data_IF_065181915221
#
_entry.id   IF_065181915221
#
_cell.length_a   1.000
_cell.length_b   1.000
_cell.length_c   1.000
_cell.angle_alpha   90.00
_cell.angle_beta   90.00
_cell.angle_gamma   90.00
#
_symmetry.space_group_name_H-M   'P 1'
#
loop_
_entity.id
_entity.type
_entity.pdbx_description
1 polymer ?
#
# COMPACT_ATOMS: atom_id res chain seq x y z
N UNK A 1 13.40 -8.49 -53.41
CA UNK A 1 13.23 -9.17 -52.16
C UNK A 1 14.47 -9.64 -51.51
N UNK A 2 14.73 -8.95 -50.08
CA UNK A 2 15.82 -9.17 -49.61
C UNK A 2 15.29 -10.28 -48.37
N UNK A 3 15.99 -11.49 -48.61
CA UNK A 3 15.67 -12.69 -47.78
C UNK A 3 16.39 -12.36 -46.02
N UNK A 4 15.82 -12.01 -45.04
CA UNK A 4 16.29 -12.19 -44.19
C UNK A 4 17.02 -13.32 -43.41
N UNK A 5 18.05 -12.95 -42.55
CA UNK A 5 18.65 -14.08 -42.76
C UNK A 5 18.36 -15.22 -41.34
N UNK A 6 17.31 -15.70 -41.99
CA UNK A 6 16.56 -16.64 -41.23
C UNK A 6 17.43 -17.77 -40.78
N UNK A 7 17.51 -17.66 -39.34
CA UNK A 7 18.65 -18.63 -38.93
C UNK A 7 17.63 -19.99 -38.26
N UNK A 8 17.83 -21.63 -38.56
CA UNK A 8 17.53 -22.43 -37.61
C UNK A 8 18.31 -22.96 -35.95
N UNK A 9 17.48 -23.30 -35.30
CA UNK A 9 17.85 -24.01 -34.01
C UNK A 9 19.10 -24.63 -34.11
N UNK A 10 20.31 -24.85 -33.49
CA UNK A 10 21.34 -25.99 -33.59
C UNK A 10 21.04 -27.19 -32.72
N UNK A 11 21.31 -28.62 -33.68
CA UNK A 11 20.65 -29.85 -33.05
C UNK A 11 19.74 -29.78 -33.10
N UNK A 12 18.75 -31.00 -32.50
CA UNK A 12 17.31 -31.65 -32.45
C UNK A 12 16.31 -30.80 -32.24
N UNK A 13 16.34 -29.52 -31.89
CA UNK A 13 15.37 -28.27 -31.59
C UNK A 13 14.51 -28.01 -32.57
N UNK A 14 13.20 -28.52 -32.92
CA UNK A 14 12.39 -27.93 -33.77
C UNK A 14 12.03 -26.52 -33.71
N UNK A 15 12.18 -25.67 -35.20
CA UNK A 15 11.58 -24.45 -35.70
C UNK A 15 10.21 -24.26 -35.13
N UNK A 16 9.93 -23.19 -34.52
CA UNK A 16 8.39 -22.90 -34.70
C UNK A 16 8.16 -21.67 -35.57
N UNK A 17 6.68 -21.19 -35.62
CA UNK A 17 6.48 -20.48 -36.26
C UNK A 17 6.68 -19.07 -35.33
N UNK A 18 6.15 -18.92 -34.10
CA UNK A 18 7.10 -18.05 -33.57
C UNK A 18 8.24 -18.03 -33.20
N UNK A 19 9.24 -18.58 -33.24
CA UNK A 19 10.41 -18.01 -33.79
C UNK A 19 10.75 -17.60 -35.00
N UNK A 20 10.36 -18.14 -36.06
CA UNK A 20 10.49 -17.16 -37.24
C UNK A 20 9.83 -16.10 -37.00
N UNK A 21 8.84 -15.66 -37.00
CA UNK A 21 7.98 -14.40 -36.37
C UNK A 21 8.87 -13.40 -35.61
N UNK A 22 9.54 -14.44 -34.82
CA UNK A 22 9.96 -12.93 -33.89
C UNK A 22 11.99 -12.92 -34.57
N UNK A 23 12.34 -13.73 -35.49
CA UNK A 23 13.10 -13.20 -36.03
C UNK A 23 13.09 -12.24 -37.44
N UNK A 24 11.53 -12.27 -38.08
CA UNK A 24 11.21 -11.18 -38.93
C UNK A 24 11.22 -9.61 -38.10
N UNK A 25 10.65 -9.97 -36.80
CA UNK A 25 10.27 -8.68 -35.83
C UNK A 25 11.83 -8.23 -35.47
N UNK A 26 12.56 -8.94 -35.40
CA UNK A 26 14.28 -8.38 -34.99
C UNK A 26 15.19 -8.05 -36.29
N UNK A 27 14.16 -8.26 -37.58
CA UNK A 27 15.03 -7.74 -38.60
C UNK A 27 14.54 -6.58 -38.70
N UNK A 28 12.88 -5.95 -38.73
CA UNK A 28 12.21 -4.52 -38.78
C UNK A 28 12.05 -4.04 -37.87
N UNK A 29 13.32 -3.52 -36.83
CA UNK A 29 13.67 -2.42 -36.13
C UNK A 29 13.85 -1.37 -36.91
N UNK A 30 12.46 -0.09 -36.48
CA UNK A 30 12.65 0.99 -36.82
C UNK A 30 14.00 2.07 -36.57
N UNK A 31 14.80 2.29 -37.67
CA UNK A 31 16.43 2.64 -37.81
C UNK A 31 16.15 3.95 -36.60
N UNK A 32 17.69 3.52 -35.66
CA UNK A 32 17.57 4.52 -34.71
C UNK A 32 16.77 4.38 -33.27
N UNK A 33 15.81 3.66 -33.58
CA UNK A 33 15.08 3.26 -32.13
C UNK A 33 16.24 3.20 -31.21
N UNK A 34 16.23 3.36 -30.11
CA UNK A 34 16.95 3.42 -28.61
C UNK A 34 16.02 3.19 -27.44
N UNK A 35 16.41 2.32 -26.63
CA UNK A 35 15.69 1.93 -25.21
C UNK A 35 16.47 1.80 -23.83
N UNK A 36 16.51 2.44 -23.21
CA UNK A 36 17.07 2.28 -22.00
C UNK A 36 16.42 0.91 -21.12
N UNK A 37 17.51 -0.12 -20.78
CA UNK A 37 17.68 -1.57 -21.01
C UNK A 37 16.82 -1.73 -19.50
N UNK A 38 17.03 -1.17 -18.43
CA UNK A 38 16.48 -1.55 -17.09
C UNK A 38 15.16 -0.52 -16.76
N UNK A 39 14.68 0.23 -17.82
CA UNK A 39 13.15 0.78 -18.15
C UNK A 39 12.44 -0.46 -18.88
N UNK A 40 12.59 -1.38 -20.04
CA UNK A 40 12.37 -2.39 -20.71
C UNK A 40 12.25 -3.46 -19.98
N UNK A 41 13.61 -3.87 -19.17
CA UNK A 41 13.25 -5.04 -18.07
C UNK A 41 12.12 -5.05 -17.40
N UNK A 42 12.11 -3.42 -16.88
CA UNK A 42 10.83 -3.55 -15.60
C UNK A 42 9.83 -3.26 -16.86
N UNK A 43 9.21 -2.91 -17.61
CA UNK A 43 8.28 -3.10 -18.66
C UNK A 43 7.81 -4.35 -18.48
N UNK A 44 8.64 -5.48 -18.70
CA UNK A 44 8.73 -7.01 -18.95
C UNK A 44 8.34 -7.63 -17.64
N UNK A 45 8.89 -7.48 -16.12
CA UNK A 45 8.39 -7.80 -15.25
C UNK A 45 7.18 -7.23 -15.02
N UNK A 46 6.31 -6.24 -15.30
CA UNK A 46 5.22 -5.91 -14.79
C UNK A 46 3.89 -6.15 -16.23
N UNK A 47 4.48 -6.87 -17.24
CA UNK A 47 3.90 -7.17 -18.49
C UNK A 47 4.01 -8.87 -18.22
N UNK A 48 4.51 -9.58 -17.29
CA UNK A 48 5.23 -10.72 -16.83
C UNK A 48 3.96 -11.55 -17.33
N UNK A 49 2.99 -11.45 -16.86
CA UNK A 49 1.05 -11.98 -17.26
C UNK A 49 0.83 -12.49 -18.21
N UNK A 50 0.94 -11.46 -18.96
CA UNK A 50 0.80 -11.32 -20.49
C UNK A 50 1.83 -12.25 -21.59
N UNK A 51 2.69 -12.12 -20.77
CA UNK A 51 3.99 -12.73 -22.20
C UNK A 51 4.50 -13.91 -21.53
N UNK A 52 3.44 -14.63 -20.40
CA UNK A 52 3.70 -15.88 -20.24
C UNK A 52 5.17 -16.30 -19.77
N UNK A 53 5.84 -15.62 -19.08
CA UNK A 53 7.25 -15.41 -18.37
C UNK A 53 7.52 -15.94 -17.14
N UNK A 54 7.70 -17.09 -16.68
CA UNK A 54 8.59 -17.16 -15.40
C UNK A 54 9.33 -15.97 -14.85
N UNK A 55 9.31 -16.21 -13.04
CA UNK A 55 10.34 -14.74 -12.76
C UNK A 55 11.10 -15.59 -12.76
N UNK A 56 11.83 -17.16 -12.68
CA UNK A 56 13.22 -17.42 -12.63
C UNK A 56 13.69 -17.19 -14.33
N UNK A 57 12.89 -17.12 -15.09
CA UNK A 57 13.07 -16.55 -16.94
C UNK A 57 13.60 -15.41 -16.47
N UNK A 58 12.74 -14.26 -16.02
CA UNK A 58 13.28 -12.89 -15.81
C UNK A 58 14.67 -12.80 -15.31
N UNK A 59 14.55 -13.59 -13.97
CA UNK A 59 16.22 -13.64 -13.23
C UNK A 59 17.40 -14.11 -14.60
N UNK A 60 16.84 -14.55 -15.59
CA UNK A 60 17.98 -14.95 -16.21
C UNK A 60 18.11 -13.90 -17.58
N UNK A 61 17.15 -13.23 -18.03
CA UNK A 61 16.93 -12.35 -18.75
C UNK A 61 17.66 -11.05 -18.04
N UNK A 62 17.24 -10.60 -16.60
CA UNK A 62 18.18 -9.76 -15.99
C UNK A 62 19.29 -10.18 -15.82
N UNK A 63 20.01 -11.53 -15.52
CA UNK A 63 21.40 -11.48 -15.83
C UNK A 63 21.98 -11.14 -17.26
N UNK A 64 21.48 -11.66 -18.32
CA UNK A 64 21.66 -12.00 -20.05
C UNK A 64 22.11 -10.02 -20.09
N UNK A 65 20.96 -9.27 -19.65
CA UNK A 65 21.18 -7.76 -19.54
C UNK A 65 22.46 -7.39 -19.29
N UNK A 66 23.23 -7.60 -17.94
CA UNK A 66 23.80 -7.37 -17.47
C UNK A 66 25.16 -7.73 -18.31
N UNK A 67 25.28 -8.28 -19.11
CA UNK A 67 26.49 -8.70 -20.13
C UNK A 67 26.21 -7.57 -21.71
N UNK A 68 25.06 -7.05 -21.33
CA UNK A 68 25.15 -6.05 -22.45
C UNK A 68 25.89 -4.31 -21.62
N UNK A 69 27.11 -3.96 -22.92
CA UNK A 69 27.79 -2.79 -21.68
C UNK A 69 27.27 -1.69 -21.61
N UNK A 70 26.13 -0.79 -22.39
CA UNK A 70 25.93 -0.10 -22.54
C UNK A 70 24.46 0.05 -22.02
N UNK A 71 23.66 1.12 -21.04
CA UNK A 71 23.07 1.66 -20.71
C UNK A 71 21.27 1.66 -21.50
N UNK A 72 21.52 1.91 -22.92
CA UNK A 72 20.79 1.80 -24.06
C UNK A 72 20.91 0.49 -25.02
N UNK A 73 19.89 -0.07 -25.20
CA UNK A 73 19.81 -1.02 -26.25
C UNK A 73 19.89 -0.71 -27.43
N UNK A 74 20.25 -0.64 -28.56
CA UNK A 74 20.70 0.29 -30.31
C UNK A 74 20.77 -0.85 -31.11
N UNK A 75 21.16 -0.96 -31.81
CA UNK A 75 21.26 -1.43 -33.15
C UNK A 75 22.60 -0.89 -33.40
N UNK A 76 23.06 0.28 -33.49
CA UNK A 76 24.68 0.79 -33.49
C UNK A 76 25.68 0.29 -32.47
N UNK A 77 25.34 -0.28 -31.43
CA UNK A 77 25.80 -0.72 -30.61
C UNK A 77 25.82 -2.54 -30.15
N UNK A 78 25.76 -2.77 -31.67
CA UNK A 78 25.58 -4.45 -31.12
C UNK A 78 24.47 -4.98 -30.44
N UNK A 79 23.23 -6.15 -31.01
CA UNK A 79 22.47 -6.12 -29.99
C UNK A 79 22.94 -8.35 -29.51
N UNK A 80 24.06 -8.20 -29.57
CA UNK A 80 24.20 -10.11 -29.63
C UNK A 80 25.47 -10.16 -28.32
N UNK A 81 24.66 -10.55 -26.53
CA UNK A 81 25.75 -10.93 -26.06
C UNK A 81 25.54 -12.58 -25.68
N UNK A 82 27.09 -12.61 -25.63
CA UNK A 82 27.84 -14.01 -25.34
C UNK A 82 28.45 -14.33 -24.43
N UNK A 83 27.72 -14.49 -23.04
CA UNK A 83 28.80 -15.03 -21.81
C UNK A 83 28.38 -16.49 -21.68
N UNK A 84 29.35 -16.80 -21.45
CA UNK A 84 29.32 -18.23 -20.47
C UNK A 84 28.56 -18.76 -19.65
N UNK A 85 27.77 -20.10 -20.02
CA UNK A 85 27.32 -20.28 -18.80
C UNK A 85 27.84 -20.56 -17.88
N UNK A 86 28.78 -20.83 -17.21
CA UNK A 86 29.27 -20.30 -15.81
C UNK A 86 28.95 -18.69 -15.27
N UNK A 87 29.33 -17.82 -16.00
CA UNK A 87 29.32 -16.51 -15.94
C UNK A 87 27.77 -16.08 -15.79
N UNK A 88 26.86 -17.10 -16.15
CA UNK A 88 25.93 -16.39 -16.82
C UNK A 88 24.76 -17.45 -15.29
N UNK A 89 25.15 -18.52 -14.73
CA UNK A 89 24.93 -19.21 -13.71
C UNK A 89 25.32 -18.33 -12.40
N UNK A 90 26.05 -17.85 -12.42
CA UNK A 90 26.39 -17.08 -10.87
C UNK A 90 25.78 -15.84 -11.09
N UNK A 91 25.31 -14.85 -12.10
CA UNK A 91 24.80 -13.83 -12.23
C UNK A 91 22.94 -14.39 -12.25
N UNK A 92 22.62 -15.37 -12.62
CA UNK A 92 21.21 -15.91 -12.46
C UNK A 92 21.40 -16.55 -11.10
N UNK A 93 21.75 -16.01 -10.27
CA UNK A 93 21.94 -16.13 -8.64
C UNK A 93 22.13 -18.09 -8.29
N UNK A 94 23.20 -18.42 -8.99
CA UNK A 94 23.46 -20.02 -8.91
C UNK A 94 22.66 -21.23 -9.51
N UNK A 95 21.64 -20.48 -10.26
CA UNK A 95 20.82 -21.41 -11.39
C UNK A 95 22.08 -22.74 -11.86
N UNK A 96 21.68 -24.01 -11.74
CA UNK A 96 21.74 -25.04 -12.47
C UNK A 96 22.25 -24.85 -13.97
N UNK A 97 23.14 -25.69 -14.43
CA UNK A 97 22.97 -25.79 -16.07
C UNK A 97 22.03 -26.31 -16.65
N UNK A 98 21.27 -27.12 -15.86
CA UNK A 98 19.42 -27.56 -16.26
C UNK A 98 18.63 -26.79 -16.57
N UNK A 99 18.96 -25.96 -15.47
CA UNK A 99 17.41 -24.83 -14.85
C UNK A 99 17.37 -23.76 -15.90
N UNK A 100 19.02 -23.11 -16.01
CA UNK A 100 19.27 -22.12 -17.00
C UNK A 100 18.63 -22.62 -18.36
N UNK A 101 19.32 -23.60 -18.88
CA UNK A 101 18.43 -24.08 -20.53
C UNK A 101 17.24 -23.85 -20.47
N UNK A 102 16.35 -24.99 -19.71
CA UNK A 102 14.95 -24.31 -19.55
C UNK A 102 14.91 -22.89 -19.70
N UNK A 103 14.96 -21.87 -18.64
CA UNK A 103 14.50 -20.84 -18.75
C UNK A 103 14.99 -19.98 -19.84
N UNK A 104 16.43 -20.12 -20.21
CA UNK A 104 16.31 -19.79 -21.78
C UNK A 104 15.79 -20.58 -22.86
N UNK A 105 15.04 -21.18 -22.86
CA UNK A 105 14.11 -21.89 -23.91
C UNK A 105 13.00 -21.08 -23.75
N UNK A 106 12.46 -20.64 -22.40
CA UNK A 106 11.04 -19.63 -22.56
C UNK A 106 11.34 -18.26 -22.64
N UNK A 107 12.53 -17.65 -22.47
CA UNK A 107 12.47 -16.60 -23.28
C UNK A 107 12.62 -16.35 -24.71
N UNK A 108 13.27 -17.76 -25.49
CA UNK A 108 13.04 -17.88 -26.62
C UNK A 108 11.35 -18.33 -27.35
N UNK A 109 11.10 -19.37 -26.64
CA UNK A 109 9.54 -19.20 -27.15
C UNK A 109 8.55 -18.40 -26.82
N UNK A 110 9.09 -17.18 -25.79
CA UNK A 110 8.26 -16.05 -25.85
C UNK A 110 8.40 -14.52 -26.45
N UNK A 111 9.78 -14.86 -27.44
CA UNK A 111 10.28 -14.51 -28.04
C UNK A 111 10.85 -13.08 -27.94
N UNK A 112 11.19 -13.00 -26.75
CA UNK A 112 11.90 -12.02 -25.83
C UNK A 112 13.34 -12.11 -26.36
N UNK A 113 13.94 -13.20 -26.37
CA UNK A 113 15.57 -12.96 -27.10
C UNK A 113 15.52 -14.40 -28.47
N UNK A 114 16.33 -13.91 -29.06
CA UNK A 114 16.80 -14.65 -30.35
C UNK A 114 18.12 -15.74 -29.76
N UNK A 115 18.27 -17.07 -30.22
CA UNK A 115 19.73 -17.57 -30.03
C UNK A 115 20.18 -17.69 -31.50
N UNK A 116 21.52 -16.84 -31.91
CA UNK A 116 22.42 -16.73 -33.05
C UNK A 116 23.37 -18.12 -32.61
N UNK A 117 23.11 -19.20 -32.81
CA UNK A 117 24.36 -20.86 -32.24
C UNK A 117 24.97 -20.77 -33.68
N UNK A 118 26.27 -21.07 -33.43
CA UNK A 118 27.36 -21.30 -34.42
C UNK A 118 27.23 -22.55 -34.75
N UNK A 119 27.41 -22.50 -35.54
CA UNK A 119 27.96 -24.24 -36.43
C UNK A 119 28.68 -25.28 -35.56
N UNK A 120 29.01 -24.70 -34.35
CA UNK A 120 30.24 -25.80 -33.57
C UNK A 120 28.92 -25.19 -32.32
N UNK A 121 28.11 -25.03 -32.06
CA UNK A 121 26.99 -25.14 -30.62
C UNK A 121 27.72 -24.22 -29.82
N UNK A 122 29.11 -23.70 -30.28
CA UNK A 122 29.78 -23.02 -29.10
C UNK A 122 29.63 -21.45 -29.69
N UNK A 123 29.49 -20.62 -28.13
CA UNK A 123 29.18 -19.32 -28.19
C UNK A 123 30.65 -18.57 -28.37
N UNK A 124 30.79 -17.60 -29.04
CA UNK A 124 32.47 -16.80 -29.05
C UNK A 124 31.95 -15.98 -29.97
N UNK A 125 32.44 -14.70 -29.74
CA UNK A 125 32.66 -13.56 -31.05
C UNK A 125 34.11 -14.35 -31.75
N UNK A 126 33.86 -14.38 -33.52
CA UNK A 126 35.38 -13.46 -34.02
C UNK A 126 35.51 -12.46 -34.48
N UNK A 127 36.37 -11.56 -34.16
CA UNK A 127 37.19 -10.64 -34.37
C UNK A 127 37.81 -10.44 -35.96
N UNK A 128 37.56 -9.75 -36.53
CA UNK A 128 37.85 -9.41 -37.80
C UNK A 128 39.46 -9.05 -38.00
N UNK A 129 39.67 -9.36 -39.30
CA UNK A 129 41.30 -8.88 -39.33
C UNK A 129 41.80 -7.64 -38.85
N UNK A 130 40.47 -6.59 -38.23
CA UNK A 130 40.92 -5.37 -38.15
C UNK A 130 40.58 -5.02 -36.86
N UNK A 131 40.06 -6.08 -35.49
CA UNK A 131 39.94 -6.14 -34.23
C UNK A 131 38.59 -5.67 -34.62
N UNK A 132 37.61 -5.54 -35.21
CA UNK A 132 36.09 -5.29 -35.00
C UNK A 132 35.05 -6.69 -34.99
N UNK A 133 34.30 -6.48 -34.10
CA UNK A 133 33.14 -7.67 -34.09
C UNK A 133 32.95 -7.79 -35.16
N UNK A 134 33.56 -9.15 -36.34
CA UNK A 134 32.57 -9.66 -37.46
C UNK A 134 31.73 -10.48 -37.36
N UNK A 135 31.85 -11.35 -36.88
CA UNK A 135 30.46 -12.27 -36.56
C UNK A 135 30.68 -13.05 -34.88
N UNK A 136 29.31 -12.40 -34.51
CA UNK A 136 29.61 -12.99 -32.88
C UNK A 136 28.08 -14.11 -32.94
N UNK A 137 28.29 -14.84 -32.11
CA UNK A 137 27.20 -16.06 -32.09
C UNK A 137 26.95 -16.31 -30.21
N UNK A 138 25.86 -16.09 -30.09
CA UNK A 138 25.10 -16.10 -28.81
C UNK A 138 23.70 -15.74 -28.60
N UNK A 139 23.19 -14.74 -27.78
CA UNK A 139 21.52 -14.35 -27.56
C UNK A 139 21.87 -12.99 -28.48
N UNK A 140 20.57 -13.08 -28.99
CA UNK A 140 20.30 -11.45 -29.77
C UNK A 140 18.82 -11.11 -28.88
N UNK A 141 19.20 -10.07 -28.40
CA UNK A 141 18.49 -8.91 -27.93
C UNK A 141 17.27 -8.28 -28.44
N UNK A 142 17.69 -7.86 -29.80
CA UNK A 142 16.78 -7.38 -31.26
C UNK A 142 15.39 -7.78 -30.83
N UNK A 143 14.88 -8.94 -30.62
CA UNK A 143 13.09 -8.58 -30.14
C UNK A 143 12.90 -7.83 -29.20
N UNK A 144 13.98 -7.69 -27.99
CA UNK A 144 12.89 -6.62 -26.88
C UNK A 144 13.09 -5.24 -28.11
N UNK A 145 14.03 -4.86 -28.57
CA UNK A 145 13.85 -3.87 -28.94
C UNK A 145 12.96 -3.42 -29.95
N UNK A 146 13.06 -4.27 -30.83
CA UNK A 146 11.94 -4.62 -32.27
C UNK A 146 9.83 -4.85 -31.52
N UNK A 147 9.92 -5.38 -30.15
CA UNK A 147 8.65 -5.42 -28.81
C UNK A 147 8.91 -4.12 -28.55
N UNK A 148 9.72 -3.10 -28.22
CA UNK A 148 9.65 -2.26 -26.72
C UNK A 148 8.46 -1.80 -26.94
N UNK A 149 7.45 -1.19 -27.58
CA UNK A 149 6.26 -0.88 -27.93
C UNK A 149 5.00 -1.60 -27.68
N UNK A 150 5.14 -2.71 -28.03
CA UNK A 150 4.17 -3.69 -27.69
C UNK A 150 4.44 -4.20 -25.69
N UNK A 151 5.64 -4.59 -25.76
CA UNK A 151 5.60 -4.67 -24.08
C UNK A 151 5.40 -3.46 -23.25
N UNK A 152 6.02 -2.17 -23.70
CA UNK A 152 5.48 -0.83 -23.10
C UNK A 152 3.88 -0.67 -22.72
N UNK A 153 3.17 -0.52 -24.16
CA UNK A 153 1.66 -1.30 -23.93
C UNK A 153 1.32 -2.17 -22.98
N UNK A 154 1.75 -3.69 -23.00
CA UNK A 154 1.47 -4.40 -22.21
C UNK A 154 1.80 -4.37 -20.79
N UNK A 155 2.38 -3.50 -20.18
CA UNK A 155 2.91 -2.82 -18.92
C UNK A 155 1.96 -1.81 -18.38
N UNK A 156 2.04 -0.81 -19.18
CA UNK A 156 0.96 0.03 -19.08
C UNK A 156 -0.63 -0.53 -18.56
N UNK A 157 -1.31 -1.52 -19.42
CA UNK A 157 -2.35 -1.97 -19.35
C UNK A 157 -2.07 -2.83 -17.73
N UNK A 158 -1.48 -3.78 -17.66
CA UNK A 158 -1.15 -4.24 -16.41
C UNK A 158 -1.32 -3.29 -15.09
N UNK A 159 -0.43 -1.98 -15.09
CA UNK A 159 -0.50 -0.99 -14.16
C UNK A 159 -1.89 -0.79 -14.41
N UNK A 160 -2.53 -0.12 -14.68
CA UNK A 160 -3.59 0.21 -15.24
C UNK A 160 -5.05 -1.04 -14.16
N UNK A 161 -4.96 -2.10 -14.49
CA UNK A 161 -5.75 -2.93 -14.20
C UNK A 161 -5.14 -3.10 -12.70
N UNK A 162 -4.23 -3.25 -12.34
CA UNK A 162 -4.44 -3.25 -10.71
C UNK A 162 -4.38 -2.14 -9.75
N UNK A 163 -4.51 -0.87 -10.62
CA UNK A 163 -5.04 0.26 -9.97
C UNK A 163 -6.55 0.56 -9.98
N UNK A 164 -6.90 0.09 -11.07
CA UNK A 164 -8.80 -0.45 -10.94
C UNK A 164 -8.83 -1.15 -9.82
N UNK A 165 -8.14 -2.32 -10.11
CA UNK A 165 -8.45 -3.46 -8.82
C UNK A 165 -8.12 -2.79 -7.59
N UNK A 166 -7.47 -1.71 -7.08
CA UNK A 166 -7.01 -1.55 -5.97
C UNK A 166 -8.00 -0.74 -5.39
N UNK A 167 -8.57 0.73 -6.25
CA UNK A 167 -9.36 1.60 -6.62
C UNK A 167 -10.80 1.29 -6.11
N UNK A 168 -11.28 0.03 -6.70
CA UNK A 168 -12.56 -0.98 -6.59
C UNK A 168 -12.61 -1.66 -5.42
N UNK A 169 -11.80 -2.31 -4.43
CA UNK A 169 -10.96 -2.84 -3.52
C UNK A 169 -11.48 -1.71 -2.32
N UNK A 170 -10.84 -0.19 -2.41
CA UNK A 170 -10.47 0.55 -1.51
C UNK A 170 -12.07 1.34 -0.90
N UNK A 171 -12.76 1.20 -2.21
CA UNK A 171 -14.06 1.86 -2.52
C UNK A 171 -15.18 1.01 -1.83
N UNK A 172 -15.37 -0.26 -2.24
CA UNK A 172 -16.00 -1.66 -1.58
C UNK A 172 -15.49 -1.19 0.01
N UNK A 173 -14.56 -1.45 0.04
CA UNK A 173 -14.34 -1.32 1.84
C UNK A 173 -14.70 0.00 2.81
N UNK A 174 -14.76 0.98 1.94
CA UNK A 174 -14.77 2.66 2.29
C UNK A 174 -16.82 2.42 2.38
N UNK A 175 -17.40 1.90 1.50
CA UNK A 175 -19.01 1.67 1.03
C UNK A 175 -19.72 0.31 2.51
N UNK A 176 -18.70 -0.43 3.01
CA UNK A 176 -19.43 -1.31 3.40
C UNK A 176 -19.51 -1.27 4.70
N UNK A 177 -18.18 0.03 5.43
CA UNK A 177 -17.97 0.73 6.37
C UNK A 177 -19.06 1.85 6.71
N UNK A 178 -19.46 2.38 5.88
CA UNK A 178 -20.56 3.25 5.98
C UNK A 178 -21.88 2.73 5.97
N UNK A 179 -22.08 2.12 4.46
CA UNK A 179 -23.13 1.50 5.16
C UNK A 179 -23.54 0.91 6.42
N UNK A 180 -22.43 -0.05 7.24
CA UNK A 180 -22.25 -0.38 8.80
C UNK A 180 -22.85 0.74 9.44
N UNK A 181 -22.32 1.29 9.41
CA UNK A 181 -22.13 3.14 10.48
C UNK A 181 -23.64 3.71 10.50
N UNK A 182 -23.82 3.68 8.99
CA UNK A 182 -25.87 4.09 8.82
C UNK A 182 -26.78 3.98 9.68
N UNK A 183 -26.43 2.36 9.11
CA UNK A 183 -27.54 1.58 9.95
C UNK A 183 -27.22 1.61 11.40
N UNK A 184 -26.44 1.31 11.84
CA UNK A 184 -26.25 1.67 13.35
C UNK A 184 -26.53 2.69 14.10
N UNK A 185 -26.23 3.71 13.50
CA UNK A 185 -26.72 5.47 13.64
C UNK A 185 -28.07 5.20 13.67
N UNK A 186 -28.79 4.87 12.45
CA UNK A 186 -29.75 5.07 12.68
C UNK A 186 -31.07 3.74 13.38
N UNK A 187 -30.36 3.37 13.74
CA UNK A 187 -30.89 2.39 14.98
C UNK A 187 -30.81 2.68 16.24
N UNK A 188 -30.01 3.51 16.60
CA UNK A 188 -29.14 4.08 17.99
C UNK A 188 -30.04 5.04 18.13
N UNK A 189 -30.22 6.01 17.16
CA UNK A 189 -31.13 6.77 16.95
C UNK A 189 -32.63 6.89 17.15
N UNK A 190 -32.68 5.76 16.67
CA UNK A 190 -34.78 5.24 16.93
C UNK A 190 -35.27 5.46 15.43
N UNK A 191 -34.34 5.75 14.18
CA UNK A 191 -34.95 6.49 12.65
C UNK A 191 -35.80 5.61 12.46
N UNK A 192 -37.35 6.06 11.87
CA UNK A 192 -38.66 5.33 11.16
C UNK A 192 -37.63 4.59 9.55
N UNK A 193 -37.56 2.93 9.59
CA UNK A 193 -37.50 3.24 8.26
C UNK A 193 -36.96 1.00 8.54
N UNK A 194 -37.05 0.50 7.52
CA UNK A 194 -36.80 -0.84 7.62
C UNK A 194 -35.50 -1.15 7.34
N UNK A 195 -34.56 -0.61 8.75
CA UNK A 195 -33.22 -1.37 8.91
C UNK A 195 -32.84 -2.20 9.03
N UNK A 196 -33.94 -3.41 9.11
CA UNK A 196 -33.50 -5.02 9.28
C UNK A 196 -33.62 -5.06 7.77
N UNK A 197 -34.45 -5.32 6.55
CA UNK A 197 -34.15 -5.50 5.22
C UNK A 197 -33.15 -4.97 4.88
N UNK A 198 -32.67 -3.99 5.01
CA UNK A 198 -31.41 -3.31 4.39
C UNK A 198 -30.53 -3.96 4.93
N UNK A 199 -30.36 -4.47 7.00
CA UNK A 199 -29.61 -5.13 7.43
C UNK A 199 -28.87 -6.34 6.57
N UNK A 200 -29.95 -7.61 6.38
CA UNK A 200 -29.78 -8.47 5.81
C UNK A 200 -29.17 -8.53 3.99
N UNK A 201 -30.01 -7.37 3.08
CA UNK A 201 -29.44 -6.86 1.96
C UNK A 201 -27.57 -6.74 2.04
N UNK A 202 -27.48 -6.23 3.05
CA UNK A 202 -25.85 -5.68 3.44
C UNK A 202 -24.92 -7.34 3.75
N UNK A 203 -25.70 -7.86 4.47
CA UNK A 203 -24.68 -9.08 4.89
C UNK A 203 -24.99 -9.90 3.69
N UNK A 204 -25.96 -10.10 3.16
CA UNK A 204 -25.77 -10.71 2.08
C UNK A 204 -24.83 -10.38 0.76
N UNK A 205 -25.07 -9.03 0.71
CA UNK A 205 -23.78 -8.23 -0.22
C UNK A 205 -22.17 -8.53 0.40
N UNK A 206 -22.24 -9.02 1.42
CA UNK A 206 -20.86 -9.23 2.71
C UNK A 206 -20.45 -10.39 2.31
N UNK A 207 -21.86 -11.12 1.93
CA UNK A 207 -21.58 -12.99 1.76
C UNK A 207 -20.64 -13.10 0.28
N UNK A 208 -21.35 -12.13 -0.44
CA UNK A 208 -21.14 -12.31 -2.06
C UNK A 208 -19.45 -11.94 -2.21
N UNK A 209 -18.94 -11.39 -1.72
CA UNK A 209 -17.12 -10.67 -1.49
C UNK A 209 -16.33 -11.82 -2.06
N UNK A 210 -15.54 -12.18 -3.12
CA UNK A 210 -15.04 -12.96 -3.40
C UNK A 210 -13.22 -12.95 -2.46
N UNK A 211 -12.52 -14.05 -2.20
CA UNK A 211 -11.32 -13.98 -1.84
C UNK A 211 -10.29 -13.55 -2.73
N UNK A 212 -11.00 -13.87 -4.21
CA UNK A 212 -9.64 -13.61 -4.93
C UNK A 212 -10.72 -13.08 -6.35
N UNK A 213 -11.69 -12.04 -6.54
CA UNK A 213 -12.50 -11.74 -7.22
C UNK A 213 -11.31 -10.57 -8.01
N UNK A 214 -12.16 -10.95 -9.38
CA UNK A 214 -11.43 -9.79 -11.04
C UNK A 214 -12.15 -8.43 -10.83
N UNK A 215 -11.95 -7.44 -11.76
CA UNK A 215 -12.06 -6.38 -11.92
C UNK A 215 -13.65 -5.89 -11.21
N UNK A 216 -13.79 -7.02 -12.75
CA UNK A 216 -15.45 -6.76 -13.29
C UNK A 216 -16.45 -7.54 -12.09
N UNK A 217 -16.25 -8.03 -11.98
CA UNK A 217 -16.94 -9.18 -10.42
C UNK A 217 -17.08 -8.10 -9.14
N UNK A 218 -15.86 -7.43 -8.61
CA UNK A 218 -16.09 -6.53 -7.09
C UNK A 218 -15.99 -5.16 -7.98
N UNK A 219 -16.67 -4.90 -9.59
CA UNK A 219 -17.36 -3.67 -9.45
C UNK A 219 -18.95 -3.97 -9.94
N UNK A 220 -19.16 -4.64 -10.38
CA UNK A 220 -20.42 -5.11 -10.08
C UNK A 220 -20.91 -5.41 -8.96
N UNK A 221 -20.34 -5.91 -7.76
CA UNK A 221 -20.72 -5.67 -6.67
C UNK A 221 -20.26 -4.09 -5.73
N UNK A 222 -19.75 -3.79 -6.10
CA UNK A 222 -19.66 -2.34 -5.66
C UNK A 222 -20.68 -1.34 -5.88
N UNK A 223 -21.35 -1.46 -7.12
CA UNK A 223 -22.32 -0.73 -7.66
C UNK A 223 -23.56 -1.20 -6.69
N UNK A 224 -24.39 -2.53 -6.51
CA UNK A 224 -25.07 -3.22 -5.36
C UNK A 224 -25.06 -2.30 -4.36
N UNK A 225 -23.69 -2.89 -3.82
CA UNK A 225 -23.12 -1.88 -2.02
C UNK A 225 -23.38 -0.14 -2.27
N UNK A 226 -23.08 0.29 -3.14
CA UNK A 226 -23.28 1.97 -3.62
C UNK A 226 -24.69 2.19 -3.67
N UNK A 227 -25.69 1.70 -3.98
CA UNK A 227 -26.90 1.70 -4.46
C UNK A 227 -27.44 1.85 -2.77
N UNK A 228 -26.92 0.79 -2.00
CA UNK A 228 -27.60 0.20 -0.98
C UNK A 228 -27.44 0.99 0.16
N UNK A 229 -26.40 2.13 0.13
CA UNK A 229 -25.54 3.21 0.55
C UNK A 229 -26.35 4.11 0.50
N UNK A 230 -26.97 4.42 -0.48
CA UNK A 230 -27.54 5.85 -0.95
C UNK A 230 -28.96 5.65 -0.66
N UNK A 231 -29.50 4.38 -0.49
CA UNK A 231 -30.86 4.29 0.12
C UNK A 231 -31.00 4.36 1.83
N UNK A 232 -29.53 4.24 2.15
CA UNK A 232 -29.17 4.17 3.77
C UNK A 232 -29.50 5.90 4.11
N UNK A 233 -28.25 6.24 3.32
CA UNK A 233 -28.29 8.29 3.07
C UNK A 233 -29.66 8.55 3.09
N UNK A 234 -30.83 8.34 1.79
CA UNK A 234 -31.65 8.98 1.59
C UNK A 234 -32.92 8.23 2.75
N UNK A 235 -32.76 7.69 3.60
CA UNK A 235 -33.67 7.78 4.58
C UNK A 235 -33.35 8.53 5.73
N UNK A 236 -32.09 8.54 6.34
CA UNK A 236 -31.32 9.08 6.98
C UNK A 236 -31.58 10.48 6.72
N UNK A 237 -31.20 11.17 5.51
CA UNK A 237 -31.39 12.90 5.03
C UNK A 237 -32.98 13.02 4.99
N UNK A 238 -34.08 12.00 4.96
CA UNK A 238 -35.50 12.76 4.85
C UNK A 238 -35.65 12.60 6.19
N UNK A 239 -35.38 12.35 6.93
CA UNK A 239 -35.81 12.21 8.69
C UNK A 239 -35.14 13.06 8.68
N UNK A 240 -33.92 13.75 8.67
CA UNK A 240 -33.27 15.38 9.29
C UNK A 240 -33.85 16.28 8.49
N UNK A 241 -34.76 16.22 7.46
CA UNK A 241 -35.08 17.12 6.83
C UNK A 241 -36.38 17.30 6.93
N UNK A 242 -37.14 16.19 7.20
CA UNK A 242 -38.48 16.23 8.66
C UNK A 242 -38.58 16.72 9.85
N UNK A 243 -37.07 16.51 10.28
CA UNK A 243 -37.42 16.90 11.83
C UNK A 243 -37.10 18.58 11.90
N UNK A 244 -36.37 19.08 10.59
CA UNK A 244 -36.07 20.76 10.73
C UNK A 244 -36.99 21.33 10.49
N UNK A 245 -38.14 20.41 9.75
CA UNK A 245 -39.68 21.36 9.31
C UNK A 245 -40.37 20.96 11.32
N UNK A 246 -40.10 19.98 11.30
CA UNK A 246 -41.47 20.15 12.65
C UNK A 246 -40.66 21.04 13.72
N UNK A 247 -39.67 20.61 14.04
CA UNK A 247 -38.77 21.78 14.61
C UNK A 247 -38.96 23.15 14.53
N UNK A 248 -39.37 24.24 13.11
CA UNK A 248 -39.69 25.88 12.93
C UNK A 248 -41.39 25.44 12.87
N UNK A 249 -42.39 24.56 13.35
CA UNK A 249 -43.59 24.35 13.56
C UNK A 249 -44.02 25.42 14.81
N UNK A 250 -43.09 25.57 15.88
CA UNK A 250 -43.45 26.07 17.42
C UNK A 250 -42.54 27.57 17.63
N UNK A 251 -41.97 28.02 16.47
CA UNK A 251 -42.00 29.60 16.95
C UNK A 251 -43.18 30.64 17.23
N UNK A 252 -43.07 30.84 18.70
CA UNK A 252 -44.24 31.32 19.00
C UNK A 252 -44.23 32.58 18.19
N UNK A 253 -45.19 32.75 16.79
CA UNK A 253 -45.63 34.07 16.60
C UNK A 253 -46.80 34.26 17.21
N UNK A 254 -46.49 35.78 18.05
CA UNK A 254 -47.35 36.52 18.82
C UNK A 254 -48.14 37.12 18.23
N UNK A 255 -49.46 37.06 17.83
CA UNK A 255 -50.37 37.80 17.11
C UNK A 255 -50.60 38.84 17.18
N UNK A 256 -49.94 40.01 16.21
CA UNK A 256 -49.78 41.67 16.90
C UNK A 256 -51.10 41.95 16.44
N UNK A 257 -51.95 41.79 17.26
CA UNK A 257 -53.45 42.85 17.27
C UNK A 257 -53.01 44.36 16.73
N UNK A 258 -52.83 44.53 15.72
CA UNK A 258 -52.67 46.05 15.54
C UNK A 258 -53.89 47.07 15.44
N UNK A 259 -54.64 47.27 16.56
CA UNK A 259 -55.93 48.40 16.59
C UNK A 259 -55.33 49.82 16.92
N UNK A 260 -55.10 50.03 15.37
CA UNK A 260 -55.27 51.66 15.31
C UNK A 260 -55.86 52.08 14.01
N UNK A 261 -56.91 52.55 13.78
CA UNK A 261 -57.09 53.13 12.74
C UNK A 261 -56.50 54.46 11.74
N UNK A 262 -56.63 54.39 10.55
CA UNK A 262 -55.62 55.48 9.98
C UNK A 262 -56.24 57.00 10.46
N UNK A 263 -55.10 57.64 10.14
CA UNK A 263 -55.08 59.53 9.92
C UNK A 263 -54.53 59.97 9.31
N UNK A 264 -54.27 60.27 7.67
CA UNK A 264 -53.97 60.56 6.63
C UNK A 264 -53.73 62.40 7.22
N UNK A 265 -52.48 63.13 7.21
CA UNK A 265 -52.20 64.37 6.55
C UNK A 265 -50.46 64.56 6.54
N UNK A 266 -49.92 64.32 4.95
CA UNK A 266 -49.61 65.65 4.06
C UNK A 266 -48.93 66.19 4.34
N UNK A 267 -47.82 66.14 3.75
CA UNK A 267 -46.62 67.38 2.96
C UNK A 267 -45.64 67.87 4.03
N UNK A 268 -44.10 68.31 3.57
CA UNK A 268 -43.94 68.14 2.49
C UNK A 268 -42.27 67.90 2.45
N UNK A 269 -41.30 67.93 1.39
CA UNK A 269 -40.34 67.54 1.37
C UNK A 269 -38.82 68.95 1.56
N UNK A 270 -37.58 68.96 1.85
CA UNK A 270 -36.58 69.93 1.91
C UNK A 270 -35.12 69.07 1.96
N UNK A 271 -34.25 69.05 1.06
CA UNK A 271 -32.73 69.01 1.16
C UNK A 271 -31.61 69.57 2.32
N UNK A 272 -30.34 68.84 2.17
CA UNK A 272 -29.29 69.00 2.96
C UNK A 272 -28.83 69.70 4.26
N UNK A 273 -28.03 69.29 4.88
CA UNK A 273 -26.41 69.86 4.99
C UNK A 273 -25.60 69.25 5.89
N UNK A 274 -24.31 68.68 5.39
CA UNK A 274 -23.58 68.54 5.94
C UNK A 274 -22.46 68.23 7.52
N UNK A 275 -21.60 67.08 7.46
CA UNK A 275 -20.20 67.08 8.23
C UNK A 275 -19.88 67.62 8.67
N UNK A 276 -19.25 66.76 9.83
CA UNK A 276 -18.08 67.42 10.51
C UNK A 276 -18.02 66.94 12.33
N UNK A 277 -17.50 65.77 12.89
CA UNK A 277 -16.01 65.33 12.91
C UNK A 277 -15.68 66.59 14.14
N UNK A 278 -14.95 65.56 15.29
CA UNK A 278 -14.06 65.67 16.45
C UNK A 278 -14.48 67.10 17.49
N UNK A 279 -13.60 67.08 18.63
CA UNK A 279 -13.00 66.11 19.51
C UNK A 279 -12.98 66.91 21.23
N UNK A 280 -12.21 65.87 21.64
CA UNK A 280 -11.58 66.21 22.67
C UNK A 280 -11.65 66.58 24.29
N UNK A 281 -11.06 65.34 24.98
CA UNK A 281 -10.49 64.73 26.30
C UNK A 281 -11.41 65.56 28.09
N UNK A 282 -11.17 65.25 28.94
CA UNK A 282 -9.90 65.17 29.67
C UNK A 282 -10.89 63.94 31.29
N UNK A 283 -10.30 63.11 31.15
CA UNK A 283 -9.52 62.51 32.92
C UNK A 283 -9.74 62.25 33.72
N UNK A 284 -10.01 61.66 35.46
CA UNK A 284 -9.23 60.47 35.55
C UNK A 284 -9.60 59.37 36.38
N UNK A 285 -9.06 58.57 36.56
CA UNK A 285 -8.08 57.45 36.75
C UNK A 285 -7.65 56.70 37.80
N UNK A 286 -7.09 55.12 37.78
CA UNK A 286 -6.71 54.37 38.28
C UNK A 286 -7.40 53.30 39.37
N UNK A 287 -7.27 52.50 39.70
CA UNK A 287 -5.92 51.46 39.61
C UNK A 287 -6.38 49.80 39.70
N UNK A 288 -5.49 48.99 38.51
CA UNK A 288 -5.40 47.86 38.82
C UNK A 288 -4.65 47.52 40.12
N UNK A 289 -4.18 45.57 39.96
CA UNK A 289 -4.30 44.67 38.97
C UNK A 289 -4.53 43.39 39.92
N UNK A 290 -4.41 41.82 39.02
CA UNK A 290 -4.06 41.71 37.88
C UNK A 290 -4.08 40.11 37.85
N UNK A 291 -4.40 39.14 37.23
CA UNK A 291 -3.16 37.95 36.69
C UNK A 291 -4.03 37.36 35.76
N UNK A 292 -2.59 36.58 34.24
CA UNK A 292 -2.94 35.90 33.49
C UNK A 292 -1.82 34.23 33.76
N UNK A 293 -2.38 33.64 33.33
CA UNK A 293 -2.19 32.30 32.83
C UNK A 293 -1.43 31.59 32.03
N UNK A 294 -0.37 31.44 31.24
CA UNK A 294 -0.20 30.28 29.95
C UNK A 294 1.08 29.75 30.50
N UNK A 295 0.55 28.30 30.54
CA UNK A 295 1.38 27.38 30.50
C UNK A 295 2.24 26.55 29.28
N UNK A 296 3.97 26.29 30.10
CA UNK A 296 4.66 25.99 29.66
C UNK A 296 5.05 24.90 30.05
N UNK A 297 5.83 23.80 29.45
CA UNK A 297 6.38 22.35 30.02
C UNK A 297 7.48 22.53 31.05
N UNK A 298 7.27 21.82 31.78
CA UNK A 298 9.12 21.34 32.66
C UNK A 298 9.79 20.31 31.77
N UNK A 299 10.98 20.44 32.63
CA UNK A 299 12.12 19.10 32.75
C UNK A 299 12.68 18.88 34.00
N UNK A 300 14.05 18.32 33.95
CA UNK A 300 14.17 17.20 34.51
C UNK A 300 14.80 16.75 35.70
N UNK A 301 14.61 16.20 37.02
CA UNK A 301 14.41 15.68 38.12
C UNK A 301 14.13 14.18 38.60
N UNK A 302 14.54 13.00 39.38
CA UNK A 302 16.04 13.06 39.63
C UNK A 302 15.80 11.51 39.89
N UNK A 303 17.71 11.10 40.06
CA UNK A 303 17.63 9.86 40.88
C UNK A 303 17.24 9.51 42.48
N UNK A 304 16.99 8.67 42.41
CA UNK A 304 18.01 7.91 44.22
C UNK A 304 18.50 6.71 43.65
N UNK A 305 19.71 6.29 44.25
CA UNK A 305 20.20 4.92 44.87
C UNK A 305 20.19 4.35 45.55
N UNK A 306 20.76 3.30 45.46
CA UNK A 306 21.38 2.05 47.03
C UNK A 306 20.93 1.04 47.38
N UNK A 307 20.75 -0.09 47.04
CA UNK A 307 21.69 -0.89 47.24
C UNK A 307 21.56 -2.41 46.54
N UNK A 308 22.88 -2.84 46.30
CA UNK A 308 23.06 -4.66 45.41
C UNK A 308 23.37 -4.84 46.81
N UNK A 309 22.97 -6.48 46.44
CA UNK A 309 23.73 -7.63 46.82
C UNK A 309 24.45 -8.64 45.77
N UNK A 310 25.75 -8.79 45.81
CA UNK A 310 26.85 -9.58 45.62
C UNK A 310 26.40 -10.88 44.03
N UNK A 311 27.45 -10.71 43.02
CA UNK A 311 27.12 -11.66 42.49
C UNK A 311 27.56 -13.20 42.34
N UNK A 312 26.93 -14.08 41.58
CA UNK A 312 27.49 -15.33 41.04
C UNK A 312 27.28 -15.69 39.86
N UNK A 313 28.24 -15.73 39.09
CA UNK A 313 28.67 -16.50 37.44
C UNK A 313 27.54 -16.27 36.24
N UNK A 314 27.58 -16.75 34.89
CA UNK A 314 27.64 -15.70 33.91
C UNK A 314 26.98 -16.40 32.68
N UNK A 315 27.07 -15.27 31.76
CA UNK A 315 26.60 -16.09 30.63
C UNK A 315 24.97 -16.43 30.13
N UNK A 316 23.93 -15.24 29.70
CA UNK A 316 22.73 -15.85 29.27
C UNK A 316 22.45 -14.48 28.28
N UNK A 317 22.25 -14.59 27.32
CA UNK A 317 21.37 -13.40 26.38
C UNK A 317 20.54 -12.95 27.33
N UNK A 318 20.14 -11.85 26.83
CA UNK A 318 18.83 -10.65 27.74
C UNK A 318 17.66 -11.11 26.41
N UNK A 319 17.49 -12.26 26.58
CA UNK A 319 16.15 -12.15 26.38
C UNK A 319 15.01 -11.66 26.79
N UNK A 320 14.14 -11.01 26.45
CA UNK A 320 13.17 -10.34 26.49
C UNK A 320 11.83 -11.57 27.36
N UNK A 321 11.29 -11.67 28.72
CA UNK A 321 10.22 -12.50 29.28
C UNK A 321 9.23 -12.52 27.92
N UNK A 322 9.02 -13.89 27.79
CA UNK A 322 7.60 -13.54 26.55
C UNK A 322 6.49 -14.06 27.60
N UNK A 323 5.20 -13.36 26.65
CA UNK A 323 3.94 -13.53 27.82
C UNK A 323 3.25 -14.91 27.26
N UNK A 324 2.00 -15.25 27.65
CA UNK A 324 1.28 -16.10 27.51
C UNK A 324 0.77 -15.71 26.36
N UNK A 325 0.58 -16.30 24.84
CA UNK A 325 -0.52 -15.85 23.82
C UNK A 325 -1.63 -15.18 24.53
N UNK A 326 -2.31 -16.08 25.35
CA UNK A 326 -3.88 -16.05 25.72
C UNK A 326 -3.57 -14.08 26.36
N UNK A 327 -2.85 -13.91 27.41
CA UNK A 327 -2.69 -12.40 27.50
C UNK A 327 -2.47 -11.53 26.54
N UNK A 328 -1.90 -12.11 25.52
CA UNK A 328 -1.35 -10.89 24.11
C UNK A 328 -2.68 -10.82 23.32
N UNK A 329 -3.26 -11.57 23.04
CA UNK A 329 -4.57 -11.67 22.72
C UNK A 329 -5.80 -10.49 23.52
N UNK A 330 -5.81 -11.49 24.87
CA UNK A 330 -6.56 -10.34 25.57
C UNK A 330 -6.53 -8.90 26.11
N UNK A 331 -4.99 -8.50 25.69
CA UNK A 331 -4.53 -6.48 25.69
C UNK A 331 -4.50 -6.03 24.60
N UNK A 332 -4.51 -7.17 23.39
CA UNK A 332 -4.90 -6.51 21.80
C UNK A 332 -6.11 -7.02 21.26
N UNK A 333 -7.27 -6.99 21.55
CA UNK A 333 -8.26 -8.05 20.43
C UNK A 333 -7.92 -7.04 19.40
N UNK A 334 -7.67 -5.99 18.70
CA UNK A 334 -7.92 -5.66 17.18
C UNK A 334 -6.91 -6.47 16.78
N UNK A 335 -5.91 -7.13 16.97
CA UNK A 335 -5.07 -7.88 16.25
C UNK A 335 -5.64 -9.46 15.77
N UNK A 336 -6.86 -9.78 16.13
CA UNK A 336 -7.43 -11.44 16.01
C UNK A 336 -8.13 -11.17 14.25
N UNK A 337 -8.51 -10.05 14.02
CA UNK A 337 -9.42 -9.71 12.51
C UNK A 337 -8.44 -10.15 11.73
N UNK A 338 -6.84 -9.81 11.90
CA UNK A 338 -5.54 -10.23 11.11
C UNK A 338 -5.14 -11.45 10.60
N UNK A 339 -5.75 -12.45 12.24
CA UNK A 339 -5.28 -13.90 11.75
C UNK A 339 -5.41 -14.47 10.60
N UNK A 340 -5.20 -15.42 10.02
CA UNK A 340 -5.45 -16.53 9.18
C UNK A 340 -6.35 -16.66 9.50
N UNK A 341 -7.71 -16.71 8.65
CA UNK A 341 -8.95 -17.06 8.98
C UNK A 341 -9.83 -16.85 10.16
N UNK A 342 -9.24 -15.18 10.64
CA UNK A 342 -9.76 -14.37 11.40
C UNK A 342 -9.84 -14.82 12.82
N UNK A 343 -8.55 -15.70 12.91
CA UNK A 343 -8.55 -16.26 14.82
C UNK A 343 -7.13 -16.28 14.57
N UNK A 344 -6.95 -15.83 16.37
CA UNK A 344 -5.13 -16.36 16.23
C UNK A 344 -5.13 -17.76 17.46
N UNK A 345 -4.86 -18.90 17.05
CA UNK A 345 -5.02 -20.13 17.95
C UNK A 345 -3.58 -20.26 18.25
N UNK A 346 -2.48 -19.89 17.69
CA UNK A 346 -0.67 -20.12 17.72
C UNK A 346 -0.21 -18.98 17.65
N UNK A 347 1.25 -18.92 18.11
CA UNK A 347 2.15 -17.80 17.83
C UNK A 347 2.61 -17.63 16.38
N UNK A 348 2.52 -18.73 15.60
CA UNK A 348 2.62 -18.74 14.05
C UNK A 348 1.28 -17.34 13.18
N UNK A 349 0.17 -17.97 13.89
CA UNK A 349 -0.98 -17.08 13.79
C UNK A 349 -1.11 -15.32 13.95
N UNK A 350 -0.39 -15.15 15.24
CA UNK A 350 -0.19 -13.82 15.48
C UNK A 350 1.44 -13.34 15.00
N UNK A 351 1.83 -13.91 14.52
CA UNK A 351 3.40 -14.06 13.92
C UNK A 351 2.92 -13.22 12.16
N UNK A 352 1.88 -14.18 11.46
CA UNK A 352 1.52 -13.94 10.57
C UNK A 352 0.40 -12.63 10.40
N UNK A 353 -0.40 -12.69 11.31
CA UNK A 353 -1.10 -10.83 11.73
C UNK A 353 0.13 -10.30 11.59
N UNK A 354 0.91 -10.15 12.35
CA UNK A 354 1.66 -8.79 12.40
C UNK A 354 2.39 -8.68 11.42
N UNK A 355 2.19 -9.56 10.10
CA UNK A 355 3.15 -8.95 9.37
C UNK A 355 2.10 -8.31 8.35
N UNK A 356 1.08 -8.70 8.08
CA UNK A 356 0.07 -8.20 7.72
C UNK A 356 -0.23 -6.48 8.05
N UNK A 357 -0.64 -6.25 9.45
CA UNK A 357 -0.63 -5.45 10.14
C UNK A 357 0.20 -4.03 10.36
N UNK A 358 1.71 -4.80 10.59
CA UNK A 358 2.80 -3.81 9.83
C UNK A 358 2.75 -3.10 8.67
N UNK A 359 2.14 -3.66 7.68
CA UNK A 359 1.93 -2.83 6.50
C UNK A 359 1.03 -1.93 6.56
N UNK A 360 0.16 -2.31 7.15
CA UNK A 360 -0.70 -1.39 7.61
C UNK A 360 -0.79 -0.41 8.19
N UNK A 361 0.19 -0.35 9.19
CA UNK A 361 0.94 0.90 10.08
C UNK A 361 1.89 1.55 9.38
N UNK A 362 1.95 1.40 8.12
CA UNK A 362 3.30 2.12 7.01
C UNK A 362 4.63 1.40 7.87
N UNK A 363 5.05 0.60 8.93
CA UNK A 363 6.04 0.06 9.63
C UNK A 363 7.00 -0.31 8.01
N UNK A 364 7.69 -0.36 7.43
CA UNK A 364 8.95 -1.06 6.90
C UNK A 364 9.10 -2.13 7.27
N UNK A 365 9.65 -2.93 6.39
CA UNK A 365 9.99 -4.49 6.39
C UNK A 365 11.28 -4.50 7.20
N UNK A 366 12.32 -3.47 6.70
CA UNK A 366 13.51 -3.38 7.35
C UNK A 366 13.16 -2.98 9.10
N UNK A 367 12.93 -2.59 9.42
CA UNK A 367 11.89 -1.91 10.84
C UNK A 367 11.66 -2.86 11.60
N UNK A 368 10.99 -4.29 11.27
CA UNK A 368 10.64 -5.07 11.72
C UNK A 368 11.38 -6.55 11.78
N UNK A 369 12.55 -6.48 11.28
CA UNK A 369 13.44 -7.53 10.40
C UNK A 369 14.17 -7.52 11.95
N UNK A 370 14.53 -5.46 11.91
CA UNK A 370 15.48 -5.23 13.07
C UNK A 370 14.65 -5.14 14.57
N UNK A 371 13.55 -5.05 14.33
CA UNK A 371 12.85 -5.74 16.00
C UNK A 371 12.71 -7.27 16.06
N UNK A 372 12.61 -8.25 15.07
CA UNK A 372 12.61 -9.62 14.91
C UNK A 372 14.15 -9.95 15.58
N UNK A 373 15.01 -8.98 15.41
CA UNK A 373 16.64 -9.81 15.46
C UNK A 373 16.98 -8.94 17.18
N UNK A 374 16.48 -7.84 17.22
CA UNK A 374 16.95 -7.56 18.62
C UNK A 374 15.82 -7.44 20.20
N UNK A 375 14.41 -8.08 19.70
CA UNK A 375 13.02 -8.27 20.78
C UNK A 375 12.95 -9.98 20.57
N UNK A 376 13.69 -10.45 19.30
CA UNK A 376 12.75 -11.85 19.55
C UNK A 376 11.34 -11.82 18.19
N UNK A 377 11.33 -12.81 17.23
CA UNK A 377 10.19 -12.88 16.54
C UNK A 377 8.32 -12.32 17.56
N UNK A 378 8.29 -13.18 18.27
CA UNK A 378 6.67 -13.40 19.60
C UNK A 378 6.66 -12.20 20.05
N UNK A 379 7.85 -11.42 20.36
CA UNK A 379 8.12 -10.20 21.76
C UNK A 379 8.06 -9.47 20.27
N UNK A 380 8.53 -8.78 18.64
CA UNK A 380 8.09 -8.55 17.88
C UNK A 380 6.69 -8.19 17.36
N UNK A 381 5.99 -9.21 16.99
CA UNK A 381 4.52 -9.48 16.87
C UNK A 381 3.46 -9.11 18.08
N UNK A 382 4.23 -8.99 19.25
CA UNK A 382 3.29 -8.59 20.68
C UNK A 382 3.48 -7.06 19.86
N UNK A 383 4.69 -6.25 19.98
CA UNK A 383 4.79 -5.09 20.51
C UNK A 383 3.93 -4.54 19.03
N UNK A 384 3.88 -5.29 17.68
CA UNK A 384 3.23 -4.89 16.31
C UNK A 384 1.51 -5.03 17.21
N UNK A 385 1.11 -5.77 17.71
CA UNK A 385 -0.48 -6.14 18.21
C UNK A 385 -0.54 -4.75 19.36
N UNK A 386 0.13 -4.32 19.84
CA UNK A 386 0.19 -3.45 21.28
C UNK A 386 0.04 -1.93 20.36
N UNK A 387 0.83 -1.92 19.10
CA UNK A 387 0.94 -0.79 18.32
C UNK A 387 -0.42 -0.44 17.73
N UNK A 388 -1.05 -1.53 17.16
CA UNK A 388 -2.40 -1.83 16.33
C UNK A 388 -3.24 -1.06 17.67
N UNK A 389 -3.87 -1.70 18.45
CA UNK A 389 -4.61 -1.38 20.00
C UNK A 389 -4.54 0.07 20.27
N UNK A 390 -3.44 1.15 19.66
CA UNK A 390 -3.03 2.28 20.60
C UNK A 390 -3.25 3.04 19.18
N UNK A 391 -3.94 2.87 18.07
CA UNK A 391 -4.44 3.35 16.96
C UNK A 391 -5.05 4.97 17.16
N UNK A 392 -4.20 5.68 16.90
CA UNK A 392 -4.83 7.14 16.42
C UNK A 392 -4.10 8.14 17.89
N UNK A 393 -3.17 7.32 18.91
CA UNK A 393 -2.23 7.53 20.07
C UNK A 393 -0.86 7.91 19.69
N UNK A 394 -0.21 7.47 18.17
CA UNK A 394 0.95 7.23 17.35
C UNK A 394 0.75 7.76 16.51
N UNK A 395 1.90 8.63 15.94
CA UNK A 395 1.95 9.53 14.86
C UNK A 395 2.80 8.87 13.90
N UNK A 396 3.54 7.56 14.06
CA UNK A 396 4.70 7.41 13.46
C UNK A 396 5.18 5.75 14.13
N UNK A 397 4.17 4.75 13.63
CA UNK A 397 4.23 3.35 14.30
C UNK A 397 5.65 2.86 14.01
N UNK A 398 6.36 3.35 12.41
CA UNK A 398 7.69 2.78 12.20
C UNK A 398 8.94 3.31 13.25
N UNK A 399 8.45 4.37 13.00
CA UNK A 399 9.74 5.54 13.58
C UNK A 399 9.67 4.79 15.38
N UNK A 400 8.23 5.09 16.07
CA UNK A 400 8.21 4.34 17.50
C UNK A 400 9.04 2.58 17.61
N UNK A 401 8.74 1.86 16.55
CA UNK A 401 9.02 0.88 16.94
C UNK A 401 10.82 0.31 16.10
N UNK A 402 11.30 1.44 15.94
CA UNK A 402 12.63 1.31 15.56
C UNK A 402 13.39 2.28 17.19
N UNK A 403 12.87 3.11 18.18
CA UNK A 403 13.09 3.72 19.19
C UNK A 403 12.51 2.51 20.07
N UNK A 404 11.68 1.24 20.10
CA UNK A 404 11.52 -0.19 21.04
C UNK A 404 12.01 -0.64 20.84
N UNK A 405 12.57 -0.94 20.17
CA UNK A 405 14.02 -1.87 19.24
C UNK A 405 15.90 -1.67 19.58
N UNK A 406 15.85 -0.17 19.47
CA UNK A 406 17.13 0.47 20.14
C UNK A 406 17.07 0.46 21.73
N UNK A 407 16.13 0.23 22.33
CA UNK A 407 15.93 0.66 23.78
C UNK A 407 16.10 -1.00 24.05
N UNK A 408 15.71 -1.81 23.45
CA UNK A 408 15.44 -3.09 23.68
C UNK A 408 16.93 -3.94 23.80
N UNK A 409 17.56 -3.14 22.90
CA UNK A 409 19.49 -3.50 22.31
C UNK A 409 20.15 -2.62 23.48
N UNK A 410 19.45 -2.05 24.38
CA UNK A 410 19.89 -1.33 25.99
C UNK A 410 19.83 -1.81 27.20
N UNK A 411 18.68 -2.98 27.16
CA UNK A 411 18.11 -3.49 27.86
C UNK A 411 16.73 -2.16 29.13
N UNK A 412 16.82 -1.32 27.83
CA UNK A 412 15.58 -0.16 28.15
C UNK A 412 14.13 -0.39 28.06
N UNK A 413 14.04 -1.64 27.72
CA UNK A 413 12.98 -1.88 27.44
C UNK A 413 12.89 -3.24 27.91
N UNK A 414 10.59 -3.18 28.33
CA UNK A 414 10.45 -4.01 29.00
C UNK A 414 8.88 -4.50 28.17
N UNK A 415 8.50 -5.12 27.49
CA UNK A 415 7.00 -5.71 27.25
C UNK A 415 5.69 -5.49 27.76
N UNK A 416 6.25 -5.98 29.56
CA UNK A 416 5.30 -6.34 30.54
C UNK A 416 4.74 -5.11 30.57
N UNK A 417 4.89 -4.17 30.63
CA UNK A 417 4.49 -2.60 31.27
C UNK A 417 3.39 -1.92 30.41
N UNK A 418 3.68 -2.02 28.91
CA UNK A 418 3.20 -2.10 28.17
C UNK A 418 1.64 -2.74 27.61
N UNK A 419 1.95 -3.84 27.66
CA UNK A 419 0.75 -4.92 27.81
C UNK A 419 0.00 -4.77 29.38
N UNK A 420 0.28 -5.02 30.11
CA UNK A 420 -0.40 -4.25 31.42
C UNK A 420 -1.25 -3.35 31.27
N UNK A 421 -0.90 -2.15 30.53
CA UNK A 421 -1.43 -1.15 30.60
C UNK A 421 -2.49 -0.98 29.60
N UNK A 422 -2.03 -1.76 28.04
CA UNK A 422 -3.62 -2.28 27.66
C UNK A 422 -4.72 -3.04 27.93
N UNK A 423 -4.15 -4.23 29.14
CA UNK A 423 -4.96 -4.72 29.58
C UNK A 423 -5.73 -4.59 30.48
N UNK A 424 -5.49 -2.77 31.19
CA UNK A 424 -6.13 -2.03 32.25
C UNK A 424 -7.09 -1.31 31.03
N UNK A 425 -6.75 -1.06 30.38
CA UNK A 425 -7.62 0.09 28.97
C UNK A 425 -8.86 -0.79 29.03
N UNK A 426 -8.89 -1.77 28.42
CA UNK A 426 -9.22 -3.03 27.83
C UNK A 426 -10.20 -3.94 29.05
N UNK A 427 -9.68 -3.72 30.21
CA UNK A 427 -10.48 -4.81 31.07
C UNK A 427 -11.78 -3.63 31.73
N UNK A 428 -11.60 -2.33 31.51
CA UNK A 428 -12.60 -1.26 32.26
C UNK A 428 -14.04 -1.67 30.89
N UNK A 429 -13.66 -1.91 29.56
CA UNK A 429 -14.99 -2.11 28.69
C UNK A 429 -15.70 -2.90 29.15
N UNK A 430 -15.44 -3.91 30.16
CA UNK A 430 -15.99 -5.49 30.32
C UNK A 430 -16.70 -5.08 31.67
N UNK A 431 -16.45 -4.02 32.48
CA UNK A 431 -17.23 -4.11 33.80
C UNK A 431 -18.37 -2.83 33.78
N UNK A 432 -18.69 -2.73 32.81
CA UNK A 432 -20.38 -2.15 32.68
C UNK A 432 -21.31 -3.14 31.47
N UNK A 433 -21.21 -3.71 31.70
CA UNK A 433 -22.38 -4.66 31.43
C UNK A 433 -22.79 -5.56 32.59
N UNK A 434 -23.02 -5.16 33.28
CA UNK A 434 -23.81 -6.15 34.83
C UNK A 434 -24.51 -5.20 35.68
#
# INVERSE_FOLDING_TARGET
MESGYVTTPFGRRPMSLGMLASQQLAETIEPGMKRSKWKLFRAICEARPALGVTDRALTVLDALLTFYPDDEISEEKGLIVFPSNAQLSLRARGMTPATLRRHLAVLVEAGLILRKDSPNGKRYARRDRAGAIGEAFGFSVAPLLARAVEIENLAAQAIAERELLRATRERLTVCRRDISKLVSAAIDEAVPGDWEQMTMMFRDLVARIPRVGGVEELATLLDEMELLRDEAVNLLERHIKREKIDVNESQIERHKQNSNPDSTYELEPSFDTKQGEKAVTTNDGMAEPSDEQRLKPPRPYARPGGKMPSAANPIAGHSLKSFPLGLVLQACPAILDYGPGGTIGNWRDLMSAAVVVRSMLGVSPSAYEDACAGMGPENAATVIACILERGGHINSPGGYLRDLTRRTERGEFAIGPMLMALVRANGGTKRHAG
#
